data_IF_491181577839
#
_entry.id   IF_491181577839
#
_cell.length_a   1.000
_cell.length_b   1.000
_cell.length_c   1.000
_cell.angle_alpha   90.00
_cell.angle_beta   90.00
_cell.angle_gamma   90.00
#
_symmetry.space_group_name_H-M   'P 1'
#
loop_
_entity.id
_entity.type
_entity.pdbx_description
1 polymer ?
#
# COMPACT_ATOMS: atom_id res chain seq x y z
N UNK A 1 16.25 2.97 24.60
CA UNK A 1 15.77 1.88 23.91
C UNK A 1 15.72 0.76 23.51
N UNK A 2 14.80 -0.07 23.86
CA UNK A 2 14.94 -1.48 24.60
C UNK A 2 14.92 -2.39 22.42
N UNK A 3 14.48 -3.95 22.45
CA UNK A 3 14.94 -4.45 21.07
C UNK A 3 13.60 -4.24 21.00
N UNK A 4 12.12 -4.12 21.62
CA UNK A 4 10.85 -3.87 21.35
C UNK A 4 10.69 -3.06 20.68
N UNK A 5 11.10 -1.95 20.44
CA UNK A 5 10.88 -0.44 19.88
C UNK A 5 11.48 -0.76 18.09
N UNK A 6 12.50 -1.72 18.28
CA UNK A 6 12.65 -1.98 16.48
C UNK A 6 11.59 -3.45 16.24
N UNK A 7 10.73 -4.12 16.83
CA UNK A 7 10.01 -4.42 16.10
C UNK A 7 8.80 -3.75 15.23
N UNK A 8 8.66 -5.06 14.06
CA UNK A 8 7.61 -4.36 13.23
C UNK A 8 7.75 -5.11 11.91
N UNK A 9 6.25 -5.32 11.92
CA UNK A 9 5.95 -6.00 10.63
C UNK A 9 5.96 -5.67 9.64
N UNK A 10 6.46 -5.73 8.32
CA UNK A 10 6.22 -5.39 7.04
C UNK A 10 5.49 -6.19 5.68
N UNK A 11 4.17 -6.05 5.42
CA UNK A 11 3.80 -6.86 4.20
C UNK A 11 4.63 -6.52 3.00
N UNK A 12 5.08 -7.62 1.86
CA UNK A 12 5.59 -7.74 0.84
C UNK A 12 4.56 -7.96 0.10
N UNK A 13 4.62 -7.36 -1.26
CA UNK A 13 3.48 -7.10 -2.09
C UNK A 13 4.85 -7.79 -3.02
N UNK A 14 3.87 -8.63 -4.43
CA UNK A 14 4.58 -9.08 -5.66
C UNK A 14 4.35 -7.92 -6.97
N UNK A 15 4.91 -7.48 -7.46
CA UNK A 15 5.26 -6.47 -8.31
C UNK A 15 5.83 -7.31 -9.69
N UNK A 16 5.25 -6.95 -10.97
CA UNK A 16 6.36 -7.67 -12.11
C UNK A 16 6.79 -6.29 -12.76
N UNK A 17 6.71 -5.22 -12.60
CA UNK A 17 7.32 -4.18 -12.98
C UNK A 17 7.84 -3.49 -11.81
N UNK A 18 8.33 -2.73 -11.12
CA UNK A 18 8.90 -2.07 -9.93
C UNK A 18 9.06 -0.43 -10.39
N UNK A 19 9.20 -0.22 -11.83
CA UNK A 19 9.24 1.19 -12.28
C UNK A 19 7.64 1.59 -12.16
N UNK A 20 6.71 0.83 -13.11
CA UNK A 20 5.20 0.82 -12.54
C UNK A 20 4.45 0.94 -11.19
N UNK A 21 4.86 0.11 -10.99
CA UNK A 21 4.53 0.25 -9.62
C UNK A 21 4.35 1.24 -8.44
N UNK A 22 6.25 1.87 -8.58
CA UNK A 22 7.04 3.24 -8.20
C UNK A 22 5.66 4.31 -8.36
N UNK A 23 5.43 4.30 -9.82
CA UNK A 23 4.70 5.56 -10.23
C UNK A 23 3.32 5.89 -9.87
N UNK A 24 2.81 4.40 -9.40
CA UNK A 24 1.59 3.95 -9.17
C UNK A 24 1.55 4.39 -7.74
N UNK A 25 2.50 3.76 -6.87
CA UNK A 25 2.09 4.01 -5.82
C UNK A 25 2.60 5.44 -4.84
N UNK A 26 3.79 6.14 -5.78
CA UNK A 26 3.95 7.66 -5.61
C UNK A 26 2.65 8.27 -5.74
N UNK A 27 1.72 7.65 -7.00
CA UNK A 27 0.53 8.51 -6.88
C UNK A 27 -0.86 8.61 -5.79
N UNK A 28 -0.37 7.59 -4.90
CA UNK A 28 -1.47 7.19 -3.60
C UNK A 28 -0.74 8.04 -2.87
N UNK A 29 0.51 8.69 -2.70
CA UNK A 29 1.13 9.12 -1.62
C UNK A 29 2.03 8.48 -0.75
N UNK A 30 3.16 7.38 -1.23
CA UNK A 30 3.65 6.77 -0.74
C UNK A 30 4.99 7.38 -1.44
N UNK A 31 6.08 6.77 -0.87
CA UNK A 31 7.42 7.04 -1.17
C UNK A 31 8.26 6.23 -1.21
N UNK A 32 9.61 6.17 -1.95
CA UNK A 32 10.42 5.23 -2.29
C UNK A 32 11.35 5.52 -0.69
N UNK A 33 11.77 4.55 0.25
CA UNK A 33 12.73 4.55 1.29
C UNK A 33 14.08 4.27 0.66
N UNK A 34 13.81 2.65 0.58
CA UNK A 34 15.16 2.54 -0.22
C UNK A 34 14.90 1.18 -1.67
N UNK A 35 15.79 1.26 -2.05
CA UNK A 35 15.71 0.05 -2.87
C UNK A 35 16.63 -0.71 -2.99
N UNK A 36 16.72 -2.26 -3.40
CA UNK A 36 18.10 -3.25 -3.18
C UNK A 36 17.55 -4.32 -4.55
N UNK A 37 18.78 -4.28 -5.37
CA UNK A 37 19.34 -4.95 -6.70
C UNK A 37 20.28 -5.46 -6.57
N UNK A 38 20.79 -6.49 -6.57
CA UNK A 38 22.26 -7.56 -7.05
C UNK A 38 23.25 -6.11 -7.97
N UNK A 39 22.38 -6.59 -9.28
CA UNK A 39 23.06 -5.85 -9.96
C UNK A 39 22.36 -5.09 -11.65
N UNK A 40 22.38 -3.99 -12.20
CA UNK A 40 21.30 -4.13 -13.08
C UNK A 40 20.65 -5.05 -13.76
N UNK A 41 19.18 -4.90 -14.34
CA UNK A 41 18.46 -5.55 -14.87
C UNK A 41 18.44 -7.25 -13.78
N UNK A 42 18.48 -6.98 -12.97
CA UNK A 42 18.29 -7.96 -11.94
C UNK A 42 17.06 -7.71 -10.93
N UNK A 43 16.05 -8.46 -10.70
CA UNK A 43 15.08 -8.04 -9.63
C UNK A 43 15.38 -7.18 -8.98
N UNK A 44 14.15 -6.20 -8.71
CA UNK A 44 14.34 -4.94 -7.19
C UNK A 44 13.44 -5.88 -6.32
N UNK A 45 13.80 -5.35 -4.88
CA UNK A 45 13.04 -4.73 -3.70
C UNK A 45 13.14 -3.91 -3.17
N UNK A 46 12.10 -3.46 -2.77
CA UNK A 46 12.09 -1.89 -2.28
C UNK A 46 11.27 -1.81 -0.99
N UNK A 47 11.10 -0.72 -0.37
CA UNK A 47 11.05 -0.26 0.59
C UNK A 47 9.35 1.19 0.20
N UNK A 48 8.24 1.17 0.37
CA UNK A 48 7.76 2.47 -0.02
C UNK A 48 6.85 2.36 1.50
N UNK A 49 6.71 4.08 1.74
CA UNK A 49 6.36 4.17 2.79
C UNK A 49 4.84 5.02 2.43
N UNK A 50 3.67 5.48 3.70
CA UNK A 50 3.18 6.46 3.76
C UNK A 50 2.73 6.65 4.86
N UNK A 51 2.69 8.07 5.47
CA UNK A 51 2.71 8.01 6.62
C UNK A 51 2.87 7.10 7.87
N UNK A 52 4.29 6.53 7.79
CA UNK A 52 4.81 5.93 9.03
C UNK A 52 4.20 4.82 8.60
N UNK A 53 3.63 4.07 7.37
CA UNK A 53 3.21 2.69 7.39
C UNK A 53 3.77 2.15 6.10
N UNK A 54 4.89 0.85 6.45
CA UNK A 54 5.82 0.78 5.56
C UNK A 54 5.14 -1.14 4.82
N UNK A 55 5.51 -0.90 3.32
CA UNK A 55 5.29 -1.90 2.78
C UNK A 55 6.44 -2.20 1.78
N UNK A 56 6.64 -4.06 1.33
CA UNK A 56 7.84 -3.97 0.09
C UNK A 56 6.96 -4.15 -1.01
N UNK A 57 7.99 -3.96 -2.07
CA UNK A 57 7.41 -4.02 -3.33
C UNK A 57 8.60 -5.15 -3.66
N UNK A 58 8.21 -6.67 -4.24
CA UNK A 58 9.01 -7.73 -5.01
C UNK A 58 8.88 -7.84 -6.11
N UNK A 59 10.50 -7.55 -7.14
CA UNK A 59 10.11 -8.23 -8.57
C UNK A 59 10.49 -9.86 -8.26
N UNK A 60 10.67 -10.49 -7.47
CA UNK A 60 11.54 -11.72 -7.39
C UNK A 60 10.02 -12.86 -6.66
N UNK A 61 10.36 -13.78 -8.33
CA UNK A 61 9.45 -14.55 -7.97
C UNK A 61 9.13 -15.67 -7.06
N UNK A 62 10.10 -15.92 -6.36
CA UNK A 62 10.14 -16.50 -5.44
C UNK A 62 9.44 -16.02 -3.78
N UNK A 63 9.34 -14.43 -4.17
CA UNK A 63 9.10 -14.26 -2.75
C UNK A 63 7.37 -14.79 -2.07
N UNK A 64 6.69 -14.22 -3.48
CA UNK A 64 5.14 -14.16 -2.96
C UNK A 64 4.34 -14.53 -4.57
N UNK A 65 2.99 -14.64 -4.63
CA UNK A 65 2.45 -14.37 -5.61
C UNK A 65 1.82 -13.30 -5.33
N UNK A 66 1.48 -12.93 -6.98
CA UNK A 66 0.74 -10.95 -7.10
C UNK A 66 -0.98 -11.52 -6.83
N UNK A 67 -1.79 -10.09 -6.33
CA UNK A 67 -2.71 -10.79 -5.68
C UNK A 67 -3.15 -10.29 -4.32
N UNK A 68 -1.92 -10.13 -3.82
CA UNK A 68 -2.00 -9.50 -2.49
C UNK A 68 -3.24 -8.75 -1.91
N UNK A 69 -3.40 -8.45 -0.65
CA UNK A 69 -4.07 -7.81 0.17
C UNK A 69 -4.29 -7.49 1.21
N UNK A 70 -3.96 -5.71 1.08
CA UNK A 70 -3.42 -5.26 2.66
C UNK A 70 -4.00 -4.06 3.10
N UNK A 71 -4.33 -3.96 4.15
CA UNK A 71 -5.43 -3.10 4.48
C UNK A 71 -4.73 -2.07 6.04
N UNK A 72 -4.82 -0.82 5.02
CA UNK A 72 -4.15 0.45 5.88
C UNK A 72 -5.40 1.22 6.63
N UNK A 73 -5.63 1.13 7.93
CA UNK A 73 -6.21 2.59 8.75
C UNK A 73 -5.25 3.56 8.57
N UNK A 74 -6.59 4.66 8.28
CA UNK A 74 -6.49 5.57 8.16
C UNK A 74 -7.03 7.07 9.10
N UNK A 75 -6.73 7.81 9.31
CA UNK A 75 -7.96 8.88 10.24
C UNK A 75 -8.69 8.81 9.34
N UNK A 76 -8.97 9.66 7.86
CA UNK A 76 -10.20 9.97 7.36
C UNK A 76 -9.79 9.34 5.93
N UNK A 77 -10.64 9.07 6.18
CA UNK A 77 -10.49 7.89 4.57
C UNK A 77 -11.66 8.67 3.51
N UNK A 78 -12.33 9.49 3.69
CA UNK A 78 -12.74 10.17 2.51
C UNK A 78 -12.23 11.58 2.11
N UNK A 79 -11.23 11.79 3.09
CA UNK A 79 -10.32 12.94 2.23
C UNK A 79 -9.04 12.57 1.54
N UNK A 80 -8.68 11.07 2.10
CA UNK A 80 -7.84 10.38 1.31
C UNK A 80 -8.04 10.14 -0.22
N UNK A 81 -9.69 9.68 -0.07
CA UNK A 81 -10.19 9.48 -1.64
C UNK A 81 -10.27 11.00 -2.70
N UNK A 82 -10.98 11.86 -1.55
CA UNK A 82 -10.63 13.31 -2.66
C UNK A 82 -9.33 13.72 -3.14
N UNK A 83 -8.08 13.02 -2.80
CA UNK A 83 -6.55 13.31 -2.63
C UNK A 83 -6.55 12.35 -4.16
N UNK A 84 -7.26 11.31 -3.54
CA UNK A 84 -6.91 10.04 -5.14
C UNK A 84 -7.21 10.21 -6.27
N UNK A 85 -8.51 11.49 -6.19
CA UNK A 85 -9.23 11.82 -6.79
C UNK A 85 -8.42 12.64 -7.64
N UNK A 86 -7.79 13.38 -7.32
CA UNK A 86 -7.18 14.94 -7.69
C UNK A 86 -6.15 14.06 -8.25
N UNK A 87 -5.02 13.14 -7.72
CA UNK A 87 -4.54 12.92 -8.70
C UNK A 87 -4.26 11.69 -9.70
N UNK A 88 -5.78 11.53 -10.33
CA UNK A 88 -6.02 11.39 -11.55
C UNK A 88 -5.91 9.33 -10.96
N UNK A 89 -6.12 9.03 -9.31
CA UNK A 89 -6.42 7.35 -9.19
C UNK A 89 -7.75 6.87 -9.75
N UNK A 90 -7.26 5.38 -10.13
CA UNK A 90 -8.24 4.75 -10.40
C UNK A 90 -8.64 3.98 -9.16
N UNK A 91 -9.87 4.53 -9.03
CA UNK A 91 -10.49 3.84 -7.30
C UNK A 91 -11.45 2.66 -7.42
N UNK A 92 -10.97 1.21 -7.40
CA UNK A 92 -11.95 0.18 -7.86
C UNK A 92 -13.26 0.28 -6.45
N UNK A 93 -12.95 0.71 -5.64
CA UNK A 93 -14.63 1.18 -4.52
C UNK A 93 -14.23 2.28 -3.66
N UNK A 94 -14.98 3.39 -4.12
CA UNK A 94 -15.38 4.79 -3.48
C UNK A 94 -15.59 4.29 -1.92
N UNK A 95 -15.34 5.21 -0.84
CA UNK A 95 -15.65 4.99 0.61
C UNK A 95 -16.96 4.56 0.79
N UNK A 96 -17.29 3.48 1.37
CA UNK A 96 -18.42 2.96 1.75
C UNK A 96 -18.65 2.02 3.29
N UNK A 97 -19.57 2.25 3.54
CA UNK A 97 -19.74 1.34 5.12
C UNK A 97 -20.75 0.07 4.89
N UNK A 98 -20.44 -0.68 3.67
CA UNK A 98 -20.92 -1.80 3.62
C UNK A 98 -20.63 -2.79 4.70
N UNK A 99 -19.37 -3.02 5.00
CA UNK A 99 -18.91 -3.84 6.14
C UNK A 99 -19.31 -3.48 7.62
N UNK A 100 -20.00 -2.71 8.16
CA UNK A 100 -20.31 -1.84 9.17
C UNK A 100 -20.76 -0.37 8.92
N UNK A 101 -21.68 -0.06 10.78
CA UNK A 101 -21.58 1.65 10.17
C UNK A 101 -20.57 2.44 10.59
N UNK A 102 -19.40 1.21 11.29
CA UNK A 102 -18.52 1.78 12.42
C UNK A 102 -17.06 2.11 11.73
N UNK A 103 -17.37 1.35 10.27
CA UNK A 103 -16.16 0.94 9.28
C UNK A 103 -16.21 1.25 7.72
N UNK A 104 -15.24 2.38 7.74
CA UNK A 104 -15.65 3.50 6.49
C UNK A 104 -14.09 2.99 5.50
N UNK A 105 -14.95 1.86 4.40
CA UNK A 105 -13.57 1.59 3.52
C UNK A 105 -13.60 1.91 2.17
N UNK A 106 -12.65 2.17 1.59
CA UNK A 106 -12.10 2.33 -0.16
C UNK A 106 -11.11 1.18 -0.40
N UNK A 107 -11.76 0.91 -1.71
CA UNK A 107 -10.33 -0.17 -2.20
C UNK A 107 -9.65 0.64 -3.62
N UNK A 108 -8.55 -0.18 -3.65
CA UNK A 108 -7.62 0.49 -4.60
C UNK A 108 -6.84 -1.10 -5.77
N UNK A 109 -6.72 -1.00 -6.42
CA UNK A 109 -5.91 -2.15 -7.04
C UNK A 109 -4.65 -1.63 -7.75
N UNK A 110 -3.31 -2.02 -7.70
CA UNK A 110 -1.87 -1.65 -8.04
C UNK A 110 -2.22 -2.65 -9.58
N UNK A 111 -1.15 -2.15 -10.31
CA UNK A 111 -0.92 -2.97 -11.96
C UNK A 111 -0.89 -4.45 -11.15
N UNK A 112 -0.57 -4.85 -10.42
CA UNK A 112 -0.83 -6.26 -10.26
C UNK A 112 -1.94 -7.08 -9.36
N UNK A 113 -2.67 -6.05 -9.84
CA UNK A 113 -3.89 -6.49 -9.25
C UNK A 113 -4.09 -6.92 -7.28
N UNK A 114 -2.97 -6.36 -6.79
CA UNK A 114 -2.83 -6.36 -5.06
C UNK A 114 -3.92 -5.55 -4.68
N UNK A 115 -4.52 -5.18 -4.03
CA UNK A 115 -5.69 -5.10 -3.52
C UNK A 115 -5.12 -4.42 -2.18
N UNK A 116 -5.84 -3.28 -2.09
CA UNK A 116 -5.31 -2.31 -0.98
C UNK A 116 -6.49 -1.27 -0.11
N UNK A 117 -6.79 -1.80 0.95
CA UNK A 117 -8.30 -1.31 1.62
C UNK A 117 -7.47 0.24 2.44
N UNK A 118 -8.13 1.01 2.20
CA UNK A 118 -7.88 2.26 3.36
C UNK A 118 -9.23 2.04 4.10
N UNK A 119 -8.98 2.12 5.22
CA UNK A 119 -10.23 2.33 6.13
C UNK A 119 -10.28 3.31 7.38
N UNK A 120 -11.15 3.95 7.68
CA UNK A 120 -11.21 4.46 9.15
C UNK A 120 -12.10 3.79 9.88
N UNK A 121 -12.13 3.65 11.31
CA UNK A 121 -13.21 3.14 12.14
C UNK A 121 -13.22 3.89 13.10
N UNK A 122 -14.42 4.74 13.27
CA UNK A 122 -14.86 5.34 14.19
C UNK A 122 -15.33 5.41 15.60
N UNK A 123 -15.32 4.61 15.61
CA UNK A 123 -15.19 3.83 17.23
C UNK A 123 -14.07 3.18 17.55
N UNK A 124 -13.39 3.52 18.43
CA UNK A 124 -12.39 2.61 19.51
C UNK A 124 -12.82 2.09 20.76
N UNK A 125 -12.81 1.04 21.28
CA UNK A 125 -13.26 0.80 22.55
C UNK A 125 -11.62 0.45 23.03
#
# INVERSE_FOLDING_TARGET
MGLRDAQRVVPALRVASYAASKAFYESLGFREEWTHHVEPGLPTFASMMLDGMEIFLSEHSGDCQPGGLVHFYVPDVDALYDDFLAYGVNVEQAPNNDLGADLRVMSVLDPDNNRLKFLTQTHWE
#
